data_IF_031010847871
#
_entry.id   IF_031010847871
#
_cell.length_a   1.000
_cell.length_b   1.000
_cell.length_c   1.000
_cell.angle_alpha   90.00
_cell.angle_beta   90.00
_cell.angle_gamma   90.00
#
_symmetry.space_group_name_H-M   'P 1'
#
loop_
_entity.id
_entity.type
_entity.pdbx_description
1 polymer ?
#
# COMPACT_ATOMS: atom_id res chain seq x y z
N UNK A 1 10.02 14.85 -12.23
CA UNK A 1 9.08 13.68 -10.55
C UNK A 1 9.02 12.72 -10.95
N UNK A 2 9.14 11.82 -10.81
CA UNK A 2 8.94 10.33 -10.91
C UNK A 2 7.67 9.95 -9.84
N UNK A 3 6.71 9.47 -10.51
CA UNK A 3 5.94 9.60 -9.82
C UNK A 3 5.68 8.65 -8.26
N UNK A 4 4.69 8.82 -7.84
CA UNK A 4 5.13 7.66 -6.15
C UNK A 4 4.53 6.08 -6.74
N UNK A 5 3.83 5.89 -7.75
CA UNK A 5 3.43 4.40 -8.31
C UNK A 5 4.92 4.12 -8.53
N UNK A 6 5.67 4.53 -9.90
CA UNK A 6 7.49 4.70 -10.50
C UNK A 6 7.84 4.02 -9.72
N UNK A 7 8.31 5.22 -8.69
CA UNK A 7 9.45 5.11 -7.62
C UNK A 7 8.73 3.44 -7.39
N UNK A 8 7.26 3.07 -6.84
CA UNK A 8 7.43 1.93 -5.59
C UNK A 8 7.70 0.82 -6.55
N UNK A 9 7.45 0.67 -8.22
CA UNK A 9 7.77 -0.87 -8.97
C UNK A 9 9.15 -0.71 -9.49
N UNK A 10 9.63 0.68 -9.44
CA UNK A 10 11.43 0.24 -9.68
C UNK A 10 12.28 -0.33 -8.67
N UNK A 11 11.48 0.18 -7.08
CA UNK A 11 12.20 -0.62 -5.68
C UNK A 11 11.13 -1.91 -5.88
N UNK A 12 10.25 -2.25 -6.13
CA UNK A 12 9.96 -3.82 -5.73
C UNK A 12 10.05 -4.61 -7.06
N UNK A 13 10.77 -4.31 -8.25
CA UNK A 13 11.70 -4.96 -9.19
C UNK A 13 12.67 -4.68 -8.62
N UNK A 14 13.64 -4.24 -8.09
CA UNK A 14 14.96 -4.54 -7.59
C UNK A 14 14.89 -5.37 -6.65
N UNK A 15 14.04 -6.22 -6.02
CA UNK A 15 14.14 -6.57 -4.66
C UNK A 15 13.68 -8.15 -5.52
N UNK A 16 15.12 -9.09 -5.18
CA UNK A 16 15.29 -10.61 -6.14
C UNK A 16 15.29 -11.34 -4.61
N UNK A 17 14.06 -11.66 -3.80
CA UNK A 17 13.94 -12.58 -2.70
C UNK A 17 13.59 -13.51 -2.51
N UNK A 18 12.93 -13.85 -3.69
CA UNK A 18 11.98 -15.11 -3.92
C UNK A 18 10.57 -14.85 -3.52
N UNK A 19 10.20 -14.14 -3.27
CA UNK A 19 9.03 -13.32 -2.69
C UNK A 19 7.43 -14.03 -4.00
N UNK A 20 6.50 -14.76 -2.87
CA UNK A 20 5.61 -15.14 -3.95
C UNK A 20 4.26 -13.63 -4.26
N UNK A 21 3.26 -13.99 -4.77
CA UNK A 21 2.28 -12.96 -4.65
C UNK A 21 1.50 -13.43 -3.22
N UNK A 22 1.47 -14.48 -2.65
CA UNK A 22 1.33 -14.85 -1.37
C UNK A 22 1.68 -13.93 -0.21
N UNK A 23 3.12 -14.29 -0.34
CA UNK A 23 3.97 -13.84 0.70
C UNK A 23 3.28 -12.05 0.84
N UNK A 24 3.21 -11.05 -0.31
CA UNK A 24 2.87 -9.93 -0.27
C UNK A 24 1.30 -9.60 0.20
N UNK A 25 0.71 -10.23 -0.11
CA UNK A 25 -0.82 -10.63 0.70
C UNK A 25 -0.78 -10.60 1.80
N UNK A 26 -0.07 -11.70 2.76
CA UNK A 26 -0.19 -11.71 4.03
C UNK A 26 0.79 -10.89 4.68
N UNK A 27 2.03 -10.35 3.98
CA UNK A 27 2.58 -8.99 4.49
C UNK A 27 1.18 -7.48 4.42
N UNK A 28 0.63 -7.56 3.03
CA UNK A 28 -0.12 -6.30 2.96
C UNK A 28 -1.29 -7.03 4.38
N UNK A 29 -1.68 -7.64 4.65
CA UNK A 29 -3.01 -7.93 5.71
C UNK A 29 -2.37 -7.57 7.17
N UNK A 30 -0.92 -8.08 7.82
CA UNK A 30 -0.02 -7.27 8.19
C UNK A 30 -0.29 -5.68 8.49
N UNK A 31 0.23 -5.12 7.62
CA UNK A 31 0.07 -4.06 7.59
C UNK A 31 -1.27 -2.94 7.40
N UNK A 32 -2.02 -3.86 7.27
CA UNK A 32 -3.73 -3.29 7.27
C UNK A 32 -4.00 -3.50 8.47
N UNK A 33 -3.67 -4.56 9.70
CA UNK A 33 -4.39 -4.79 11.06
C UNK A 33 -3.48 -3.57 11.68
N UNK A 34 -1.80 -3.16 11.25
CA UNK A 34 -1.38 -1.63 11.93
C UNK A 34 -2.09 -0.70 11.53
N UNK A 35 -2.78 -0.45 10.63
CA UNK A 35 -3.63 0.96 9.92
C UNK A 35 -5.33 0.74 10.73
N UNK A 36 -5.78 0.03 10.77
CA UNK A 36 -6.78 -0.64 11.60
C UNK A 36 -6.83 -0.26 13.03
N UNK A 37 -5.38 -0.50 13.78
CA UNK A 37 -4.79 -0.33 14.69
C UNK A 37 -4.61 0.97 15.27
N UNK A 38 -4.06 2.00 14.16
CA UNK A 38 -3.97 3.66 14.20
C UNK A 38 -5.29 4.26 14.05
N UNK A 39 -6.26 3.39 13.80
CA UNK A 39 -7.71 4.24 13.31
C UNK A 39 -8.48 4.04 14.36
N UNK A 40 -8.00 2.93 15.26
CA UNK A 40 -8.73 3.14 16.92
C UNK A 40 -7.79 4.09 17.52
N UNK A 41 -6.37 4.11 17.81
CA UNK A 41 -5.68 5.23 18.52
C UNK A 41 -6.38 6.22 18.41
N UNK A 42 -6.51 6.86 16.82
CA UNK A 42 -6.55 8.30 16.17
C UNK A 42 -7.89 8.45 17.00
N UNK A 43 -8.56 7.38 17.27
CA UNK A 43 -10.17 7.54 17.34
C UNK A 43 -10.41 7.88 19.10
N UNK A 44 -9.59 7.68 19.83
CA UNK A 44 -9.40 7.55 21.11
C UNK A 44 -10.33 6.61 21.71
N UNK A 45 -10.01 5.26 21.31
CA UNK A 45 -10.52 4.12 21.15
C UNK A 45 -9.82 2.49 21.78
N UNK A 46 -8.71 3.33 21.98
CA UNK A 46 -7.26 2.30 22.50
C UNK A 46 -6.41 2.88 23.50
N UNK A 47 -6.10 2.04 24.15
CA UNK A 47 -4.89 2.74 25.79
C UNK A 47 -3.44 2.33 24.86
N UNK A 48 -3.38 2.34 23.83
CA UNK A 48 -2.02 2.67 23.21
C UNK A 48 -1.69 3.93 22.95
N UNK A 49 0.17 4.52 22.71
CA UNK A 49 -0.22 5.84 21.89
C UNK A 49 0.10 5.70 20.74
N UNK A 50 -0.12 6.35 19.87
CA UNK A 50 0.00 6.16 18.59
C UNK A 50 1.23 6.01 18.10
N UNK A 51 1.66 5.00 16.86
CA UNK A 51 2.74 4.96 16.59
C UNK A 51 3.57 6.03 15.81
N UNK A 52 4.84 6.16 15.28
CA UNK A 52 5.95 7.15 14.50
C UNK A 52 5.09 7.19 13.41
N UNK A 53 4.30 6.38 12.81
CA UNK A 53 3.53 6.75 10.90
C UNK A 53 2.00 7.74 10.83
N UNK A 54 1.57 7.12 12.43
CA UNK A 54 0.21 7.18 12.54
C UNK A 54 -0.75 6.34 10.74
N UNK A 55 -1.74 7.15 10.95
CA UNK A 55 -2.76 6.81 10.08
C UNK A 55 -2.53 7.06 8.32
N UNK A 56 -2.10 8.45 8.28
CA UNK A 56 -0.96 8.61 7.28
C UNK A 56 -0.25 7.52 6.77
N UNK A 57 1.09 6.88 7.62
CA UNK A 57 1.89 6.33 7.41
C UNK A 57 1.53 4.97 7.20
N UNK A 58 0.96 3.79 8.08
CA UNK A 58 0.80 3.22 8.12
C UNK A 58 -0.44 2.39 6.76
N UNK A 59 -0.88 3.51 6.23
CA UNK A 59 -2.01 3.69 5.05
C UNK A 59 -1.26 3.13 3.68
N UNK A 60 -0.25 4.24 3.84
CA UNK A 60 1.17 3.98 2.57
C UNK A 60 1.69 2.61 2.70
N UNK A 61 2.02 2.01 3.68
CA UNK A 61 2.58 0.66 4.02
C UNK A 61 1.39 -0.08 3.13
N UNK A 62 0.35 -0.01 3.47
CA UNK A 62 -0.91 -0.86 2.58
C UNK A 62 -0.73 -0.50 1.12
N UNK A 63 -0.32 0.56 0.97
CA UNK A 63 -0.47 1.52 -0.59
C UNK A 63 0.76 0.81 -1.16
N UNK A 64 1.99 0.67 -0.79
CA UNK A 64 2.92 0.26 -0.90
C UNK A 64 2.84 -1.45 -1.71
N UNK A 65 2.06 -2.29 -0.77
CA UNK A 65 2.53 -3.66 -0.83
C UNK A 65 1.33 -3.74 -1.81
N UNK A 66 0.29 -3.18 -2.47
CA UNK A 66 -0.69 -2.77 -3.42
C UNK A 66 -0.23 -2.71 -4.40
N UNK A 67 0.52 -2.04 -4.29
CA UNK A 67 1.60 -1.59 -6.20
C UNK A 67 2.62 -2.84 -6.12
N UNK A 68 2.94 -3.11 -5.69
CA UNK A 68 3.88 -4.52 -5.16
C UNK A 68 3.13 -5.85 -5.92
N UNK A 69 1.76 -6.15 -5.25
CA UNK A 69 0.90 -7.08 -5.71
C UNK A 69 0.18 -6.84 -7.08
N UNK A 70 0.38 -5.45 -7.34
CA UNK A 70 -0.30 -5.01 -9.03
C UNK A 70 0.82 -5.68 -10.16
N UNK A 71 2.22 -5.13 -9.46
CA UNK A 71 3.36 -5.73 -10.30
C UNK A 71 3.74 -7.35 -10.00
N UNK A 72 3.15 -7.96 -9.33
CA UNK A 72 3.33 -9.48 -9.56
C UNK A 72 2.15 -10.28 -10.46
N UNK A 73 0.92 -9.71 -10.52
CA UNK A 73 -0.13 -10.01 -11.02
C UNK A 73 -0.69 -9.90 -12.02
N UNK A 74 -0.23 -8.16 -12.26
CA UNK A 74 -0.54 -8.06 -13.57
C UNK A 74 -0.09 -8.52 -15.42
N UNK A 75 -0.53 -8.65 -16.09
CA UNK A 75 -0.24 -9.47 -17.07
C UNK A 75 0.18 -8.19 -18.27
N UNK A 76 -0.04 -6.62 -17.46
CA UNK A 76 0.72 -5.72 -18.91
C UNK A 76 1.34 -4.46 -18.00
N UNK A 77 2.41 -3.93 -18.23
CA UNK A 77 2.70 -2.49 -17.72
C UNK A 77 1.15 -1.77 -17.13
N UNK A 78 1.48 -1.82 -15.66
CA UNK A 78 0.14 -1.16 -14.77
C UNK A 78 0.62 0.17 -15.00
N UNK A 79 1.85 0.95 -14.70
CA UNK A 79 2.37 2.24 -14.41
C UNK A 79 1.83 3.40 -14.44
N UNK A 80 1.08 3.31 -15.54
CA UNK A 80 0.29 4.82 -16.04
C UNK A 80 -0.76 4.58 -15.79
N UNK A 81 -1.51 3.07 -15.52
CA UNK A 81 -3.38 3.07 -14.90
C UNK A 81 -3.25 3.34 -13.16
N UNK A 82 -2.39 2.40 -12.69
CA UNK A 82 -2.24 2.61 -11.52
C UNK A 82 -1.70 4.36 -10.96
N UNK A 83 -0.89 4.90 -11.37
CA UNK A 83 -0.54 6.91 -11.65
C UNK A 83 -1.50 7.59 -11.85
N UNK A 84 -2.97 7.04 -12.63
CA UNK A 84 -4.00 7.66 -12.66
C UNK A 84 -5.20 7.60 -11.82
N UNK A 85 -5.09 5.95 -11.27
CA UNK A 85 -6.03 5.77 -10.06
C UNK A 85 -5.22 6.30 -8.88
N UNK A 86 -3.97 6.41 -8.48
CA UNK A 86 -3.45 7.56 -7.31
C UNK A 86 -3.65 8.78 -7.65
N UNK A 87 -3.41 9.59 -8.83
CA UNK A 87 -3.74 10.88 -9.04
C UNK A 87 -5.87 10.66 -8.72
N UNK A 88 -6.23 10.46 -8.77
CA UNK A 88 -7.58 10.57 -8.67
C UNK A 88 -8.17 10.41 -7.27
N UNK A 89 -7.31 9.35 -6.51
CA UNK A 89 -7.69 9.26 -5.13
C UNK A 89 -6.78 10.75 -4.20
N UNK A 90 -5.84 11.00 -4.79
CA UNK A 90 -5.24 12.64 -4.61
C UNK A 90 -6.21 13.76 -4.08
N UNK A 91 -7.04 13.78 -5.16
CA UNK A 91 -8.11 14.89 -5.57
C UNK A 91 -9.07 15.11 -5.69
N UNK A 92 -9.83 14.05 -5.09
CA UNK A 92 -10.96 13.68 -4.21
C UNK A 92 -11.21 14.39 -2.87
N UNK A 93 -12.20 14.92 -2.84
CA UNK A 93 -12.24 15.67 -1.56
C UNK A 93 -13.23 15.49 -0.75
N UNK A 94 -13.05 15.13 0.58
CA UNK A 94 -14.03 14.71 1.71
C UNK A 94 -14.54 13.28 2.14
N UNK A 95 -14.93 12.24 2.86
CA UNK A 95 -15.30 11.14 2.62
C UNK A 95 -14.47 11.02 4.36
N UNK A 96 -14.64 9.48 4.94
CA UNK A 96 -14.08 9.04 6.14
C UNK A 96 -13.17 7.95 6.19
N UNK A 97 -12.52 7.90 6.88
CA UNK A 97 -11.75 6.76 6.96
C UNK A 97 -12.04 5.44 7.05
N UNK A 98 -13.18 5.18 8.13
CA UNK A 98 -13.68 3.90 8.03
C UNK A 98 -14.30 3.75 7.32
N UNK A 99 -15.01 4.17 6.75
CA UNK A 99 -15.86 4.30 5.10
C UNK A 99 -14.37 3.75 4.05
N UNK A 100 -13.62 4.07 3.88
CA UNK A 100 -12.50 3.91 2.85
C UNK A 100 -11.98 2.09 3.99
N UNK A 101 -11.77 2.69 5.01
CA UNK A 101 -10.75 1.31 5.70
C UNK A 101 -11.92 0.20 5.44
N UNK A 102 -13.28 -0.23 5.00
CA UNK A 102 -14.26 -1.09 5.28
C UNK A 102 -14.25 -1.23 3.71
N UNK A 103 -14.11 -0.46 2.50
CA UNK A 103 -13.99 -0.55 1.52
C UNK A 103 -12.73 -1.37 0.98
N UNK A 104 -11.71 -0.95 1.57
CA UNK A 104 -10.73 -1.27 1.37
C UNK A 104 -10.47 -3.23 1.91
N UNK A 105 -11.30 -3.21 2.70
CA UNK A 105 -11.28 -4.71 3.51
C UNK A 105 -12.08 -5.38 3.02
N UNK A 106 -13.17 -4.66 1.75
CA UNK A 106 -13.70 -5.88 0.97
C UNK A 106 -12.88 -5.98 -0.23
N UNK A 107 -12.10 -4.65 -0.65
CA UNK A 107 -11.93 -4.54 -2.01
C UNK A 107 -10.64 -6.22 -2.02
N UNK A 108 -9.95 -5.69 -0.74
CA UNK A 108 -8.57 -6.72 -0.54
C UNK A 108 -8.74 -8.28 -0.51
N UNK A 109 -10.54 -8.88 0.70
CA UNK A 109 -10.13 -9.84 0.78
C UNK A 109 -10.71 -10.36 -0.66
N UNK A 110 -11.82 -10.06 -1.63
CA UNK A 110 -11.81 -10.40 -2.56
C UNK A 110 -10.71 -10.32 -3.57
N UNK A 111 -9.96 -9.51 -3.70
CA UNK A 111 -8.31 -9.65 -4.44
C UNK A 111 -7.66 -10.81 -3.83
N UNK A 112 -7.54 -11.15 -2.72
CA UNK A 112 -6.89 -12.05 -2.28
C UNK A 112 -7.41 -13.58 -2.62
N UNK A 113 -8.71 -14.15 -2.35
CA UNK A 113 -9.75 -14.95 -3.10
C UNK A 113 -9.13 -15.12 -4.82
N UNK A 114 -9.16 -13.59 -5.76
CA UNK A 114 -9.24 -14.17 -6.98
C UNK A 114 -7.24 -14.54 -7.42
N UNK A 115 -6.56 -13.58 -6.74
CA UNK A 115 -5.07 -14.29 -6.94
C UNK A 115 -5.23 -16.00 -6.76
N UNK A 116 -5.58 -16.65 -5.39
CA UNK A 116 -5.56 -17.30 -4.76
C UNK A 116 -6.36 -18.58 -6.41
N UNK A 117 -7.33 -18.54 -6.82
CA UNK A 117 -8.29 -19.19 -7.96
C UNK A 117 -7.65 -18.93 -9.45
N UNK A 118 -7.24 -17.59 -9.82
CA UNK A 118 -7.15 -16.97 -10.88
C UNK A 118 -5.71 -16.40 -10.95
N UNK A 119 -4.84 -16.17 -9.97
CA UNK A 119 -3.40 -15.99 -10.48
C UNK A 119 -3.23 -14.10 -10.39
N UNK A 120 -4.50 -13.44 -10.64
CA UNK A 120 -5.17 -12.03 -10.54
C UNK A 120 -6.44 -11.37 -10.50
N UNK A 121 -6.03 -10.05 -10.08
CA UNK A 121 -6.88 -9.35 -9.47
C UNK A 121 -6.69 -8.08 -9.54
N UNK A 122 -6.05 -7.55 -11.04
CA UNK A 122 -5.94 -6.03 -11.10
C UNK A 122 -7.03 -4.53 -10.61
N UNK A 123 -8.29 -5.08 -11.14
CA UNK A 123 -9.45 -4.05 -11.06
C UNK A 123 -9.59 -4.35 -9.45
N UNK A 124 -9.62 -5.29 -8.67
CA UNK A 124 -9.68 -4.88 -7.16
C UNK A 124 -8.59 -4.61 -6.59
N UNK A 125 -7.50 -4.60 -6.87
CA UNK A 125 -6.02 -4.09 -6.08
C UNK A 125 -5.95 -2.92 -6.58
N UNK A 126 -6.41 -1.87 -7.54
CA UNK A 126 -6.42 -1.26 -7.85
C UNK A 126 -7.73 -0.11 -7.05
N UNK A 127 -8.70 -0.95 -6.66
CA UNK A 127 -9.87 -0.47 -5.81
C UNK A 127 -9.02 -0.35 -4.78
N UNK A 128 -8.72 -1.31 -3.96
CA UNK A 128 -7.66 -1.04 -2.99
C UNK A 128 -6.97 -0.12 -2.83
N UNK A 129 -5.91 -0.18 -3.45
CA UNK A 129 -5.07 1.12 -3.74
C UNK A 129 -5.60 2.55 -3.84
N UNK A 130 -6.78 2.81 -4.43
CA UNK A 130 -7.06 3.94 -3.80
C UNK A 130 -7.80 4.08 -3.00
N UNK A 131 -8.28 3.14 -2.43
CA UNK A 131 -9.05 3.20 -0.55
C UNK A 131 -7.60 3.91 0.34
N UNK A 132 -6.72 2.77 -0.02
CA UNK A 132 -5.27 3.40 0.73
C UNK A 132 -4.96 4.77 0.52
N UNK A 133 -4.64 5.31 -0.48
CA UNK A 133 -4.57 6.33 -0.75
C UNK A 133 -5.49 7.60 -0.54
N UNK A 134 -7.00 7.15 -0.30
CA UNK A 134 -7.51 8.32 -0.11
C UNK A 134 -7.46 8.26 1.75
N UNK A 135 -7.53 7.11 2.61
CA UNK A 135 -7.28 7.01 4.03
C UNK A 135 -6.03 7.93 4.19
N UNK A 136 -4.88 7.86 3.26
CA UNK A 136 -3.91 9.12 3.35
C UNK A 136 -4.37 10.16 2.84
N UNK A 137 -4.69 10.63 2.12
CA UNK A 137 -5.38 11.90 1.65
C UNK A 137 -6.20 12.45 3.05
N UNK A 138 -7.12 12.08 3.76
CA UNK A 138 -7.71 12.04 4.32
C UNK A 138 -7.55 11.94 6.22
N UNK A 139 -6.40 11.42 6.49
CA UNK A 139 -5.28 11.50 7.58
C UNK A 139 -4.57 12.65 7.08
N UNK A 140 -3.99 13.29 6.25
CA UNK A 140 -3.10 14.18 6.05
C UNK A 140 -3.91 15.28 4.61
N UNK A 141 -4.54 16.27 5.37
CA UNK A 141 -4.75 16.79 4.00
C UNK A 141 -3.84 18.13 3.76
N UNK A 142 -3.92 17.96 2.01
CA UNK A 142 -2.98 18.08 1.35
C UNK A 142 -1.75 17.75 0.69
N UNK A 143 -2.27 16.30 1.42
CA UNK A 143 -0.95 15.22 0.57
C UNK A 143 -1.32 15.33 -0.81
N UNK A 144 0.24 15.09 -1.62
CA UNK A 144 0.11 15.45 -3.07
C UNK A 144 0.96 14.23 -3.46
N UNK A 145 1.12 14.33 -5.09
CA UNK A 145 1.98 12.65 -5.17
C UNK A 145 3.48 12.85 -4.91
N UNK A 146 4.05 14.00 -4.91
CA UNK A 146 5.07 14.15 -4.37
C UNK A 146 5.82 14.27 -3.16
N UNK A 147 4.53 14.49 -2.01
CA UNK A 147 4.66 14.26 -0.53
C UNK A 147 4.69 12.82 -0.33
N UNK A 148 3.66 12.17 -1.10
CA UNK A 148 3.32 11.03 -0.80
C UNK A 148 4.69 9.96 -1.20
N UNK A 149 5.52 10.52 -2.34
CA UNK A 149 6.84 9.86 -2.69
C UNK A 149 7.64 9.89 -2.14
N UNK A 150 7.90 11.22 -1.28
CA UNK A 150 8.86 11.77 -0.38
C UNK A 150 8.37 10.90 1.14
N UNK A 151 7.09 10.77 1.29
CA UNK A 151 6.91 9.57 2.48
C UNK A 151 7.14 8.52 2.48
N UNK A 152 6.98 7.89 1.23
CA UNK A 152 7.60 6.28 0.84
C UNK A 152 9.05 6.34 0.80
N UNK A 153 9.65 7.32 -0.09
CA UNK A 153 11.11 6.96 0.22
C UNK A 153 12.10 5.95 1.17
N UNK A 154 12.18 6.40 2.68
CA UNK A 154 12.58 5.93 3.49
C UNK A 154 11.96 4.63 3.98
N UNK A 155 10.81 4.01 3.75
CA UNK A 155 10.04 2.83 3.37
C UNK A 155 10.70 2.07 2.75
N UNK A 156 10.74 2.37 1.50
CA UNK A 156 11.31 1.65 0.32
C UNK A 156 12.85 1.68 0.51
N UNK A 157 13.82 2.63 1.16
CA UNK A 157 15.07 2.24 1.29
C UNK A 157 15.07 1.17 2.49
N UNK A 158 14.25 1.07 3.10
CA UNK A 158 13.97 -0.18 4.78
C UNK A 158 13.78 -1.43 3.76
N UNK A 159 12.85 -1.57 2.53
CA UNK A 159 12.41 -2.52 1.94
C UNK A 159 14.04 -2.92 1.77
N UNK A 160 14.58 -2.46 0.62
CA UNK A 160 15.78 -2.91 0.01
C UNK A 160 16.79 -3.55 0.86
N UNK A 161 16.78 -2.67 1.80
CA UNK A 161 18.02 -2.68 2.91
C UNK A 161 17.93 -3.99 3.62
N UNK A 162 16.26 -4.51 3.95
CA UNK A 162 15.83 -6.00 4.30
C UNK A 162 15.94 -6.78 3.53
N UNK A 163 15.86 -6.53 2.23
CA UNK A 163 16.54 -7.98 1.23
C UNK A 163 17.66 -8.27 0.70
N UNK A 164 18.37 -7.28 1.04
CA UNK A 164 19.89 -7.26 0.95
C UNK A 164 20.16 -7.95 1.97
N UNK A 165 19.77 -7.85 2.84
CA UNK A 165 20.20 -8.43 4.46
C UNK A 165 20.20 -10.36 4.33
N UNK A 166 18.98 -10.68 4.13
CA UNK A 166 18.64 -12.07 3.71
C UNK A 166 18.91 -12.36 2.48
N UNK A 167 19.43 -11.58 1.64
CA UNK A 167 20.47 -12.45 0.73
C UNK A 167 22.24 -13.11 0.92
N UNK A 168 22.37 -12.20 1.69
CA UNK A 168 23.55 -12.48 2.37
C UNK A 168 23.60 -13.01 4.04
N UNK A 169 22.20 -13.41 4.63
CA UNK A 169 22.67 -14.25 5.73
C UNK A 169 22.35 -15.64 5.13
N UNK A 170 22.13 -16.04 3.90
CA UNK A 170 21.65 -17.42 3.33
C UNK A 170 22.83 -18.26 2.76
N UNK A 171 23.94 -18.40 3.28
CA UNK A 171 24.77 -18.86 2.39
C UNK A 171 25.85 -19.38 3.84
#
# INVERSE_FOLDING_TARGET
>A
MTSFVCHVLAEAQAIENGRTAFDIIEHTMSELGELSEEIVIAGGRSYKAPGPDGVAGEALDVALCLVDLLRMTAREDISGLATAYVATALDEEGGDIRTELRALLIALGTAARDIEGHGMSTGLLLQALVRAIRIVRLAEPGMTDARLTAMAAPKLEKWAGTAAALADGGR
#
